data_IF_690013823731
#
_entry.id   IF_690013823731
#
_cell.length_a   1.000
_cell.length_b   1.000
_cell.length_c   1.000
_cell.angle_alpha   90.00
_cell.angle_beta   90.00
_cell.angle_gamma   90.00
#
_symmetry.space_group_name_H-M   'P 1'
#
loop_
_entity.id
_entity.type
_entity.pdbx_description
1 polymer ?
#
# COMPACT_ATOMS: atom_id res chain seq x y z
N UNK A 1 -8.68 30.05 -1.16
CA UNK A 1 -8.43 29.06 -0.60
C UNK A 1 -8.15 29.11 0.52
N UNK A 2 -8.04 29.92 1.37
CA UNK A 2 -7.93 30.19 2.77
C UNK A 2 -9.11 30.63 3.53
N UNK A 3 -10.12 31.33 2.84
CA UNK A 3 -11.40 31.29 3.76
C UNK A 3 -12.13 30.24 3.42
N UNK A 4 -12.05 29.21 2.31
CA UNK A 4 -12.24 28.02 2.39
C UNK A 4 -12.28 26.72 4.26
N UNK A 5 -10.99 27.44 4.05
CA UNK A 5 -10.04 26.05 5.10
C UNK A 5 -10.48 26.75 6.35
N UNK A 6 -10.87 28.32 6.64
CA UNK A 6 -10.92 28.58 8.36
C UNK A 6 -12.00 28.21 9.62
N UNK A 7 -11.81 27.70 10.13
CA UNK A 7 -12.74 27.00 11.52
C UNK A 7 -13.36 25.86 10.54
N UNK A 8 -12.81 25.31 9.23
CA UNK A 8 -13.53 24.18 9.22
C UNK A 8 -12.34 22.84 9.44
N UNK A 9 -12.96 22.06 9.81
CA UNK A 9 -13.01 20.24 9.75
C UNK A 9 -12.02 20.07 8.57
N UNK A 10 -10.39 20.03 8.08
CA UNK A 10 -9.70 20.26 7.17
C UNK A 10 -9.25 18.57 7.21
N UNK A 11 -9.22 17.48 6.18
CA UNK A 11 -8.12 16.65 6.45
C UNK A 11 -7.57 16.71 5.18
N UNK A 12 -6.57 15.90 4.80
CA UNK A 12 -5.60 15.76 3.36
C UNK A 12 -5.43 14.52 2.91
N UNK A 13 -5.78 13.83 2.06
CA UNK A 13 -5.84 12.73 1.60
C UNK A 13 -4.80 12.39 0.79
N UNK A 14 -3.87 11.88 1.18
CA UNK A 14 -2.48 11.63 0.59
C UNK A 14 -1.97 10.14 -0.28
N UNK A 15 -2.03 10.21 -1.96
CA UNK A 15 -1.91 8.84 -2.46
C UNK A 15 -0.61 8.92 -3.24
N UNK A 16 -0.39 8.21 -4.11
CA UNK A 16 0.74 8.43 -4.58
C UNK A 16 0.94 9.13 -5.73
N UNK A 17 2.16 9.52 -5.47
CA UNK A 17 2.42 11.30 -6.02
C UNK A 17 1.78 12.40 -5.05
N UNK A 18 1.74 12.33 -3.64
CA UNK A 18 1.53 13.35 -3.03
C UNK A 18 2.75 14.60 -2.88
N UNK A 19 3.80 13.77 -3.13
CA UNK A 19 4.93 14.62 -3.29
C UNK A 19 6.42 14.41 -4.49
N UNK A 20 6.58 14.97 -4.84
CA UNK A 20 7.89 14.89 -6.06
C UNK A 20 9.29 13.71 -5.22
N UNK A 21 9.49 14.46 -4.04
CA UNK A 21 11.28 14.84 -3.02
C UNK A 21 10.73 14.37 -1.49
N UNK A 22 11.57 14.31 -1.20
CA UNK A 22 12.32 14.45 0.46
C UNK A 22 11.83 15.80 1.22
N UNK A 23 12.10 16.93 0.60
CA UNK A 23 11.84 18.25 0.38
C UNK A 23 9.67 18.39 0.35
N UNK A 24 9.21 18.03 -0.44
CA UNK A 24 7.73 17.95 -0.84
C UNK A 24 7.23 17.22 0.61
N UNK A 25 7.98 16.51 0.76
CA UNK A 25 7.35 15.62 1.94
C UNK A 25 7.44 16.08 3.18
N UNK A 26 8.77 16.62 3.98
CA UNK A 26 8.71 17.85 4.88
C UNK A 26 7.95 18.91 5.10
N UNK A 27 7.95 19.31 3.67
CA UNK A 27 7.11 20.84 3.67
C UNK A 27 5.58 20.39 3.75
N UNK A 28 5.06 18.92 3.21
CA UNK A 28 3.46 18.88 3.39
C UNK A 28 3.69 18.10 4.71
N UNK A 29 4.84 17.09 5.52
CA UNK A 29 4.54 17.26 7.25
C UNK A 29 4.50 18.64 7.89
N UNK A 30 5.24 19.44 7.38
CA UNK A 30 5.49 20.57 8.14
C UNK A 30 4.09 21.67 8.18
N UNK A 31 3.44 21.79 7.06
CA UNK A 31 2.32 22.47 6.78
C UNK A 31 1.02 21.55 7.67
N UNK A 32 0.91 20.71 7.89
CA UNK A 32 0.02 19.65 8.41
C UNK A 32 0.01 19.83 9.68
N UNK A 33 1.84 19.96 10.45
CA UNK A 33 1.81 20.10 11.86
C UNK A 33 1.01 21.48 11.80
N UNK A 34 1.54 22.52 11.35
CA UNK A 34 1.18 23.97 11.88
C UNK A 34 -0.35 23.94 11.79
N UNK A 35 -1.36 23.30 10.64
CA UNK A 35 -2.15 23.93 10.42
C UNK A 35 -3.00 22.84 11.12
N UNK A 36 -2.52 22.05 11.41
CA UNK A 36 -3.80 20.95 12.28
C UNK A 36 -4.50 20.00 11.53
N UNK A 37 -3.98 19.60 10.46
CA UNK A 37 -4.66 18.90 9.54
C UNK A 37 -4.13 17.15 9.68
N UNK A 38 -5.07 16.56 9.72
CA UNK A 38 -4.81 14.99 9.45
C UNK A 38 -4.22 14.71 8.33
N UNK A 39 -3.58 13.58 7.76
CA UNK A 39 -2.69 13.23 6.48
C UNK A 39 -3.26 11.92 6.31
N UNK A 40 -4.18 11.68 5.61
CA UNK A 40 -4.81 10.15 5.23
C UNK A 40 -3.88 9.68 4.60
N UNK A 41 -3.04 8.55 4.88
CA UNK A 41 -1.38 8.68 4.29
C UNK A 41 -1.65 6.90 3.27
N UNK A 42 -2.19 7.05 2.04
CA UNK A 42 -1.63 5.57 1.56
C UNK A 42 -0.49 5.24 1.44
N UNK A 43 -0.34 3.67 1.80
CA UNK A 43 1.15 2.84 1.74
C UNK A 43 2.19 3.45 0.43
N UNK A 44 1.38 3.69 -0.54
CA UNK A 44 2.40 4.40 -1.67
C UNK A 44 2.30 6.11 -1.87
N UNK A 45 1.90 6.69 -0.43
CA UNK A 45 1.92 8.14 -0.74
C UNK A 45 3.62 8.53 -0.13
N UNK A 46 4.18 7.68 0.31
CA UNK A 46 5.48 7.01 1.33
C UNK A 46 5.55 8.17 2.31
N UNK A 47 4.65 8.13 3.03
CA UNK A 47 4.82 9.74 4.37
C UNK A 47 4.22 8.72 5.23
N UNK A 48 4.60 7.28 5.48
CA UNK A 48 4.55 6.02 6.46
C UNK A 48 6.08 5.33 6.87
N UNK A 49 7.16 6.06 6.37
CA UNK A 49 8.55 6.41 6.61
C UNK A 49 8.51 7.13 7.81
N UNK A 50 7.87 7.66 8.77
CA UNK A 50 8.25 8.71 10.07
C UNK A 50 6.95 8.27 10.65
N UNK A 51 7.39 8.02 11.87
CA UNK A 51 5.79 8.04 13.38
C UNK A 51 5.68 9.71 13.41
N UNK A 52 5.21 10.35 12.79
CA UNK A 52 4.25 11.72 12.52
C UNK A 52 3.29 11.79 13.21
N UNK A 53 2.69 12.56 14.08
CA UNK A 53 1.65 12.48 14.51
C UNK A 53 0.32 12.96 13.79
N UNK A 54 0.90 13.68 12.58
CA UNK A 54 -0.30 13.91 11.64
C UNK A 54 -0.28 12.95 10.86
N UNK A 55 0.13 11.72 10.54
CA UNK A 55 0.01 10.78 9.54
C UNK A 55 -1.11 9.80 9.96
N UNK A 56 -1.93 9.94 9.39
CA UNK A 56 -3.56 8.88 9.48
C UNK A 56 -3.12 7.26 8.56
N UNK A 57 -2.54 6.32 9.68
CA UNK A 57 -2.05 4.80 8.61
C UNK A 57 -3.13 4.14 8.48
N UNK A 58 -4.28 3.86 9.71
CA UNK A 58 -5.18 3.30 9.69
C UNK A 58 -6.88 3.78 9.51
N UNK A 59 -6.65 4.61 8.20
CA UNK A 59 -7.57 5.75 7.42
C UNK A 59 -8.69 4.68 6.83
N UNK A 60 -8.44 3.02 5.87
CA UNK A 60 -8.88 2.80 5.67
C UNK A 60 -9.95 2.03 6.38
N UNK A 61 -9.06 1.37 7.68
CA UNK A 61 -10.29 0.50 8.32
C UNK A 61 -11.19 1.58 9.52
N UNK A 62 -10.62 3.02 9.41
CA UNK A 62 -11.47 3.93 10.07
C UNK A 62 -12.67 3.96 9.52
N UNK A 63 -12.76 4.32 8.25
CA UNK A 63 -13.68 4.86 7.19
C UNK A 63 -14.48 3.58 7.18
N UNK A 64 -14.31 2.60 7.95
CA UNK A 64 -15.18 1.17 7.48
C UNK A 64 -16.12 1.01 8.88
N UNK A 65 -16.00 2.21 10.03
CA UNK A 65 -16.69 1.88 10.74
C UNK A 65 -17.84 3.17 10.84
N UNK A 66 -18.57 2.76 11.76
CA UNK A 66 -19.34 4.20 12.53
C UNK A 66 -18.62 4.97 13.40
N UNK A 67 -18.85 6.37 13.33
CA UNK A 67 -18.34 7.61 14.19
C UNK A 67 -16.76 7.22 13.25
N UNK A 68 -16.81 7.65 11.96
CA UNK A 68 -16.07 8.03 11.25
C UNK A 68 -15.62 9.62 12.19
N UNK A 69 -14.14 10.16 12.24
CA UNK A 69 -14.18 11.76 12.36
C UNK A 69 -14.65 12.37 11.24
N UNK A 70 -15.71 13.45 11.59
CA UNK A 70 -16.03 14.07 10.68
C UNK A 70 -15.06 15.17 9.56
N UNK A 71 -15.15 15.37 8.49
CA UNK A 71 -14.69 16.41 7.84
C UNK A 71 -14.88 17.76 7.29
N UNK A 72 -15.49 18.45 7.21
CA UNK A 72 -15.92 19.55 6.05
C UNK A 72 -15.53 19.79 4.39
N UNK A 73 -14.26 19.65 4.63
CA UNK A 73 -13.06 19.79 3.45
C UNK A 73 -11.94 18.92 3.13
N UNK A 74 -11.87 18.27 1.94
CA UNK A 74 -10.44 17.28 2.22
C UNK A 74 -9.89 18.11 1.28
N UNK A 75 -8.72 17.69 0.98
CA UNK A 75 -7.66 18.09 0.28
C UNK A 75 -6.89 16.56 -0.47
N UNK A 76 -7.10 16.63 -1.53
CA UNK A 76 -6.74 15.64 -2.21
C UNK A 76 -5.27 16.04 -2.69
N UNK A 77 -3.70 15.87 -2.46
CA UNK A 77 -2.45 15.36 -3.18
C UNK A 77 -2.36 14.04 -3.69
N UNK A 78 -2.10 14.19 -5.31
CA UNK A 78 -1.68 12.94 -5.74
C UNK A 78 -3.30 11.91 -5.98
N UNK A 79 -2.38 10.70 -6.55
CA UNK A 79 -3.84 9.64 -6.65
C UNK A 79 -4.32 9.40 -5.60
N UNK A 80 -5.68 8.99 -5.78
CA UNK A 80 -6.63 8.11 -5.51
C UNK A 80 -6.57 7.09 -4.31
N UNK A 81 -6.07 7.15 -3.14
CA UNK A 81 -5.87 5.52 -2.75
C UNK A 81 -6.51 4.68 -2.73
N UNK A 82 -5.57 3.50 -2.13
CA UNK A 82 -6.19 1.58 -2.43
C UNK A 82 -7.74 1.79 -2.01
N UNK A 83 -7.87 2.54 -0.83
CA UNK A 83 -9.18 2.22 -0.13
C UNK A 83 -10.71 2.36 -0.35
N UNK A 84 -11.59 1.22 -0.87
CA UNK A 84 -12.87 1.15 -1.11
C UNK A 84 -13.90 1.84 0.23
N UNK A 85 -13.40 1.82 1.29
CA UNK A 85 -14.15 2.35 2.65
C UNK A 85 -14.07 3.74 2.49
N UNK A 86 -12.59 4.68 2.29
CA UNK A 86 -12.72 6.04 2.23
C UNK A 86 -13.38 6.63 0.91
N UNK A 87 -13.66 5.66 -0.40
CA UNK A 87 -14.51 6.85 -1.35
C UNK A 87 -15.76 6.32 -1.12
N UNK A 88 -15.84 5.19 -0.42
CA UNK A 88 -17.80 5.19 0.23
C UNK A 88 -18.07 6.33 1.52
N UNK A 89 -17.16 6.62 2.44
CA UNK A 89 -17.32 7.69 3.26
C UNK A 89 -17.45 8.61 2.59
N UNK A 90 -16.63 9.18 2.15
CA UNK A 90 -16.36 10.60 0.97
C UNK A 90 -18.14 10.84 0.49
N UNK A 91 -18.30 9.91 -0.40
CA UNK A 91 -19.74 9.73 -0.89
C UNK A 91 -20.69 9.91 -0.06
N UNK A 92 -20.89 9.26 1.27
CA UNK A 92 -21.95 9.78 1.82
C UNK A 92 -21.67 10.96 2.90
N UNK A 93 -20.29 11.40 3.26
CA UNK A 93 -20.22 12.80 3.63
C UNK A 93 -20.46 13.92 3.18
N UNK A 94 -20.45 13.78 1.98
CA UNK A 94 -20.21 14.87 0.89
C UNK A 94 -18.95 16.38 1.41
N UNK A 95 -18.21 16.04 1.51
CA UNK A 95 -17.45 17.22 2.38
C UNK A 95 -17.15 17.50 1.09
N UNK A 96 -16.28 19.22 1.24
CA UNK A 96 -15.80 20.51 -0.28
C UNK A 96 -14.75 19.35 -0.46
N UNK A 97 -14.60 19.31 -1.71
CA UNK A 97 -13.16 18.65 -2.38
C UNK A 97 -12.51 19.09 -3.09
N UNK A 98 -11.05 19.77 -2.66
CA UNK A 98 -9.87 20.25 -3.38
C UNK A 98 -9.09 19.31 -3.85
N UNK A 99 -8.87 19.32 -5.20
CA UNK A 99 -7.75 18.25 -5.78
C UNK A 99 -6.88 19.02 -5.84
N UNK A 100 -5.73 18.87 -5.87
CA UNK A 100 -4.07 19.36 -6.37
C UNK A 100 -3.60 18.73 -6.94
N UNK A 101 -3.01 18.92 -8.03
CA UNK A 101 -2.85 18.05 -8.91
C UNK A 101 -1.70 18.50 -10.35
N UNK A 102 -0.83 18.36 -11.07
CA UNK A 102 0.06 19.17 -11.82
C UNK A 102 -1.36 18.95 -13.55
N UNK A 103 -1.38 17.64 -13.46
CA UNK A 103 -1.98 17.07 -14.74
C UNK A 103 -3.68 16.35 -14.35
N UNK A 104 -3.45 15.33 -13.79
CA UNK A 104 -4.76 14.51 -13.55
C UNK A 104 -5.46 15.50 -12.81
N UNK A 105 -7.30 15.61 -13.38
CA UNK A 105 -8.21 15.80 -12.66
C UNK A 105 -9.47 15.08 -12.45
N UNK A 106 -8.89 13.17 -12.08
CA UNK A 106 -9.65 12.29 -11.80
C UNK A 106 -10.25 12.48 -10.76
N UNK A 107 -11.78 12.30 -10.64
CA UNK A 107 -12.80 12.64 -10.05
C UNK A 107 -12.62 10.99 -9.36
N UNK A 108 -12.74 9.76 -8.63
CA UNK A 108 -13.26 9.05 -8.50
C UNK A 108 -14.60 9.12 -7.72
N UNK A 109 -15.32 10.03 -7.06
CA UNK A 109 -16.12 10.43 -6.56
C UNK A 109 -17.12 11.03 -7.27
N UNK A 110 -16.45 11.71 -8.74
CA UNK A 110 -17.64 12.41 -8.87
C UNK A 110 -18.24 13.49 -8.41
N UNK A 111 -17.88 14.07 -7.29
CA UNK A 111 -17.93 15.14 -7.03
C UNK A 111 -17.17 15.82 -6.29
N UNK A 112 -16.03 16.57 -7.08
CA UNK A 112 -14.74 17.03 -7.25
C UNK A 112 -15.11 18.60 -7.04
N UNK A 113 -15.23 19.58 -6.14
CA UNK A 113 -15.55 21.13 -6.32
C UNK A 113 -14.86 22.07 -6.63
N UNK A 114 -13.15 21.92 -6.66
CA UNK A 114 -12.41 22.11 -7.12
C UNK A 114 -10.85 21.63 -7.87
N UNK A 115 -10.71 22.10 -8.67
CA UNK A 115 -8.93 21.31 -9.10
C UNK A 115 -8.19 22.76 -8.98
N UNK A 116 -7.36 22.66 -8.23
CA UNK A 116 -5.94 23.86 -8.17
C UNK A 116 -4.74 22.51 -9.08
N UNK A 117 -4.31 23.35 -10.70
CA UNK A 117 -3.66 22.87 -10.95
C UNK A 117 -2.00 23.52 -10.79
N UNK A 118 -1.83 22.83 -10.03
CA UNK A 118 0.01 23.02 -9.18
C UNK A 118 0.47 21.98 -8.91
N UNK A 119 1.56 22.05 -8.26
CA UNK A 119 2.42 20.75 -7.66
C UNK A 119 1.51 20.91 -6.33
N UNK A 120 2.17 19.79 -5.66
CA UNK A 120 1.69 19.87 -3.62
C UNK A 120 2.28 20.77 -3.35
N UNK A 121 3.81 20.74 -3.64
CA UNK A 121 4.82 22.03 -2.99
C UNK A 121 4.20 23.38 -3.19
N UNK A 122 3.96 23.44 -4.39
CA UNK A 122 3.56 25.22 -5.10
C UNK A 122 2.20 25.40 -4.20
N UNK A 123 1.30 24.16 -4.04
CA UNK A 123 0.31 24.83 -3.36
C UNK A 123 0.03 25.04 -1.83
N UNK A 124 1.39 24.32 -1.39
CA UNK A 124 1.81 24.79 0.55
C UNK A 124 2.34 25.83 0.25
N UNK A 125 3.44 26.50 -0.54
CA UNK A 125 4.17 27.65 -0.71
C UNK A 125 3.27 28.45 -0.89
N UNK A 126 2.32 28.20 -1.60
CA UNK A 126 1.10 29.50 -1.66
C UNK A 126 0.18 29.79 -0.09
N UNK A 127 -0.14 28.72 0.00
CA UNK A 127 -0.71 29.08 1.37
C UNK A 127 0.12 28.95 2.40
N UNK A 128 1.70 28.71 2.48
CA UNK A 128 2.56 29.54 3.89
C UNK A 128 2.52 30.67 3.44
N UNK A 129 2.85 31.37 2.38
CA UNK A 129 3.06 32.52 2.28
C UNK A 129 1.85 33.57 2.43
N UNK A 130 0.60 33.11 3.01
CA UNK A 130 -0.56 34.02 3.50
C UNK A 130 0.06 34.58 4.64
N UNK A 131 0.86 33.90 5.45
CA UNK A 131 1.16 34.27 6.67
C UNK A 131 0.30 33.93 8.25
N UNK A 132 -0.71 33.02 7.81
CA UNK A 132 -1.80 33.03 8.37
C UNK A 132 -1.56 32.12 9.66
N UNK A 133 -1.42 32.86 11.19
CA UNK A 133 -1.30 32.86 12.26
C UNK A 133 -2.24 32.96 13.61
N UNK A 134 -3.33 33.91 13.26
CA UNK A 134 -4.46 33.65 14.14
C UNK A 134 -5.64 32.45 13.56
N UNK A 135 -5.50 31.67 14.85
CA UNK A 135 -6.22 30.81 14.92
C UNK A 135 -8.07 30.41 14.17
N UNK A 136 -8.37 31.58 14.55
CA UNK A 136 -9.54 31.75 13.53
C UNK A 136 -9.82 32.11 11.63
N UNK A 137 -8.24 31.96 11.60
CA UNK A 137 -8.01 32.26 10.09
C UNK A 137 -7.60 30.81 10.11
N UNK A 138 -6.97 29.72 10.94
CA UNK A 138 -6.89 28.23 10.67
C UNK A 138 -7.63 27.66 10.51
N UNK A 139 -7.72 25.97 9.68
CA UNK A 139 -8.47 25.21 10.29
C UNK A 139 -8.93 24.65 11.61
N UNK A 140 -9.93 23.97 12.13
CA UNK A 140 -10.27 23.59 13.39
C UNK A 140 -9.70 22.57 13.85
N UNK A 141 -8.69 22.63 14.56
CA UNK A 141 -7.62 21.75 14.69
C UNK A 141 -8.18 20.17 15.93
N UNK A 142 -9.48 20.50 15.89
CA UNK A 142 -10.47 18.66 16.73
C UNK A 142 -10.24 17.77 15.28
N UNK A 143 -9.96 18.27 14.50
CA UNK A 143 -10.11 17.47 13.01
C UNK A 143 -8.76 16.00 13.54
N UNK A 144 -7.74 17.20 13.68
CA UNK A 144 -6.23 16.28 13.76
C UNK A 144 -6.87 15.55 15.16
N UNK A 145 -7.17 15.76 15.71
CA UNK A 145 -7.32 15.76 17.54
C UNK A 145 -7.86 14.44 17.18
N UNK A 146 -9.33 14.73 16.74
CA UNK A 146 -10.11 13.30 16.41
C UNK A 146 -9.95 11.83 15.67
N UNK A 147 -8.77 12.58 14.60
CA UNK A 147 -8.64 11.52 13.52
C UNK A 147 -7.12 10.68 14.20
N UNK A 148 -6.32 11.22 15.22
CA UNK A 148 -5.24 11.16 15.96
C UNK A 148 -5.44 10.36 16.79
N UNK A 149 -6.94 10.27 17.29
CA UNK A 149 -7.34 9.21 18.66
C UNK A 149 -8.12 7.64 17.85
N UNK A 150 -8.68 7.80 16.95
CA UNK A 150 -9.12 7.38 16.19
C UNK A 150 -7.86 6.20 15.62
N UNK A 151 -6.72 6.77 14.69
CA UNK A 151 -5.72 6.04 14.41
C UNK A 151 -4.65 5.33 15.64
N UNK A 152 -4.62 6.08 16.89
CA UNK A 152 -4.21 5.71 17.82
C UNK A 152 -5.07 3.85 18.13
N UNK A 153 -6.29 3.96 18.39
CA UNK A 153 -7.56 2.79 18.90
C UNK A 153 -6.75 1.52 17.45
N UNK A 154 -6.74 1.95 16.40
CA UNK A 154 -6.79 1.40 15.18
C UNK A 154 -5.13 0.62 15.22
N UNK A 155 -4.48 1.51 15.62
CA UNK A 155 -2.74 0.88 15.32
C UNK A 155 -2.98 -0.34 16.68
N UNK A 156 -3.40 -0.31 17.74
CA UNK A 156 -3.61 -0.82 19.00
C UNK A 156 -4.60 -1.98 18.74
N UNK A 157 -5.33 -1.95 17.99
CA UNK A 157 -5.80 -3.36 17.36
C UNK A 157 -5.40 -3.98 16.37
N UNK A 158 -5.16 -3.25 15.75
CA UNK A 158 -3.76 -4.49 14.79
C UNK A 158 -1.85 -4.65 15.26
N UNK A 159 -1.92 -4.51 16.30
CA UNK A 159 -1.09 -4.88 17.55
C UNK A 159 -1.66 -5.70 18.26
N UNK A 160 -2.69 -6.05 18.82
CA UNK A 160 -3.48 -6.61 19.57
C UNK A 160 -4.25 -8.07 18.50
N UNK A 161 -4.39 -7.89 16.94
CA UNK A 161 -4.99 -8.92 16.70
C UNK A 161 -4.68 -9.97 16.88
N UNK A 162 -5.45 -11.19 17.09
CA UNK A 162 -4.72 -12.75 17.59
C UNK A 162 -5.06 -13.43 16.10
N UNK A 163 -3.55 -12.90 15.15
CA UNK A 163 -3.52 -13.63 13.87
C UNK A 163 -3.58 -15.09 14.39
N UNK A 164 -4.42 -16.09 13.82
CA UNK A 164 -3.99 -17.64 13.69
C UNK A 164 -2.71 -17.66 13.21
N UNK A 165 -1.96 -18.51 13.98
CA UNK A 165 -0.69 -18.86 13.53
C UNK A 165 -0.86 -19.60 11.80
N UNK A 166 -0.07 -18.69 10.66
CA UNK A 166 0.21 -19.37 9.75
C UNK A 166 -1.17 -18.64 8.34
N UNK A 167 -1.54 -17.42 8.88
CA UNK A 167 -2.66 -16.53 7.94
C UNK A 167 -2.19 -15.79 6.88
N UNK A 168 -2.31 -14.79 6.12
CA UNK A 168 -1.52 -14.71 4.94
C UNK A 168 -1.08 -13.08 6.03
N UNK A 169 -1.93 -12.65 6.45
CA UNK A 169 -1.74 -11.30 7.73
C UNK A 169 -0.08 -11.31 8.53
N UNK A 170 -0.31 -12.74 9.28
CA UNK A 170 0.88 -12.91 9.82
C UNK A 170 2.38 -12.73 8.90
N UNK A 171 2.38 -13.48 7.55
CA UNK A 171 3.00 -13.66 6.79
C UNK A 171 3.68 -12.29 6.30
N UNK A 172 2.33 -11.22 6.04
CA UNK A 172 2.49 -9.81 5.82
C UNK A 172 3.08 -9.37 6.80
N UNK A 173 3.06 -9.49 8.05
CA UNK A 173 3.18 -8.79 9.19
C UNK A 173 4.93 -8.87 9.07
N UNK A 174 5.30 -10.18 9.07
CA UNK A 174 6.51 -11.01 9.60
C UNK A 174 7.35 -10.42 8.19
N UNK A 175 6.80 -10.41 7.15
CA UNK A 175 7.68 -9.34 6.02
C UNK A 175 7.97 -8.07 5.76
N UNK A 176 6.85 -7.40 7.02
CA UNK A 176 7.35 -5.96 6.85
C UNK A 176 8.09 -5.67 8.09
N UNK A 177 8.23 -6.47 8.86
CA UNK A 177 8.90 -6.34 10.33
C UNK A 177 10.40 -6.40 9.58
N UNK A 178 11.01 -7.70 8.97
CA UNK A 178 12.26 -8.15 8.71
C UNK A 178 12.45 -7.67 7.30
N UNK A 179 12.03 -6.59 6.66
CA UNK A 179 12.09 -5.93 5.33
C UNK A 179 13.90 -4.97 5.75
N UNK A 180 14.94 -5.06 5.10
CA UNK A 180 15.62 -4.49 5.41
C UNK A 180 15.74 -3.11 5.09
N UNK A 181 16.14 -1.87 5.68
CA UNK A 181 16.23 -0.60 4.93
C UNK A 181 16.69 -0.53 3.68
N UNK A 182 16.64 0.86 3.11
CA UNK A 182 16.80 1.16 1.80
C UNK A 182 15.94 -0.28 0.62
N UNK A 183 15.25 -1.01 1.11
CA UNK A 183 14.05 -1.90 0.12
C UNK A 183 13.43 -1.24 -0.22
N UNK A 184 13.26 -1.69 -1.82
CA UNK A 184 12.11 -1.18 -2.26
C UNK A 184 11.29 -2.40 -2.50
N UNK A 185 9.73 -2.70 -1.87
CA UNK A 185 8.64 -3.00 -1.83
C UNK A 185 7.67 -2.78 -3.34
N UNK A 186 7.41 -4.23 -3.38
CA UNK A 186 6.92 -3.59 -5.09
C UNK A 186 6.10 -4.95 -4.53
N UNK A 187 4.56 -4.35 -4.22
CA UNK A 187 3.03 -5.11 -4.00
C UNK A 187 2.28 -5.10 -5.48
N UNK A 188 2.10 -6.53 -5.24
CA UNK A 188 0.75 -7.05 -6.70
C UNK A 188 -0.29 -6.00 -6.16
N UNK A 189 -1.27 -6.18 -7.18
CA UNK A 189 -2.55 -6.14 -6.37
C UNK A 189 -3.73 -6.94 -5.41
N UNK A 190 -5.23 -6.57 -5.50
CA UNK A 190 -5.84 -8.00 -4.76
C UNK A 190 -5.39 -7.37 -3.26
N UNK A 191 -4.87 -8.85 -2.88
CA UNK A 191 -5.40 -8.81 -1.07
C UNK A 191 -3.39 -8.55 -0.75
N UNK A 192 -2.79 -8.97 -1.48
CA UNK A 192 -1.12 -8.48 -1.63
C UNK A 192 -1.16 -6.55 -1.15
N UNK A 193 -1.51 -5.24 -1.81
CA UNK A 193 -1.59 -4.26 -1.15
C UNK A 193 -2.44 -4.16 -0.21
N UNK A 194 -3.81 -4.98 -0.06
CA UNK A 194 -4.31 -4.38 0.86
C UNK A 194 -3.50 -4.65 2.37
N UNK A 195 -3.29 -5.84 2.51
CA UNK A 195 -2.28 -6.85 3.53
C UNK A 195 -1.12 -5.55 3.58
N UNK A 196 -0.70 -4.83 2.83
CA UNK A 196 0.22 -3.79 2.98
C UNK A 196 -0.24 -2.79 3.94
N UNK A 197 -1.62 -1.87 2.79
CA UNK A 197 -2.19 -0.74 3.95
C UNK A 197 -2.61 -1.08 5.05
N UNK A 198 -2.78 -2.51 4.96
CA UNK A 198 -3.32 -2.79 6.48
C UNK A 198 -2.83 -2.78 7.38
N UNK A 199 -1.39 -3.23 7.57
CA UNK A 199 -0.47 -3.97 8.59
C UNK A 199 1.11 -2.77 8.50
N UNK A 200 1.60 -2.48 7.39
CA UNK A 200 2.37 -1.04 7.34
C UNK A 200 1.82 0.06 7.83
N UNK A 201 2.16 0.26 9.44
CA UNK A 201 1.71 0.97 10.16
C UNK A 201 3.15 2.53 9.96
N UNK A 202 3.44 3.85 10.55
CA UNK A 202 4.24 4.45 10.55
C UNK A 202 5.28 3.50 11.37
N UNK A 203 6.87 3.43 10.51
CA UNK A 203 7.87 2.69 11.26
C UNK A 203 8.90 4.13 11.06
N UNK A 204 10.10 3.87 11.85
CA UNK A 204 11.24 4.21 11.47
C UNK A 204 11.85 3.73 9.99
N UNK A 205 11.65 2.48 10.01
CA UNK A 205 12.21 1.59 9.15
C UNK A 205 11.42 2.39 7.27
N UNK A 206 11.74 3.58 6.59
CA UNK A 206 11.25 3.69 5.70
C UNK A 206 11.31 2.70 4.33
N UNK A 207 10.53 2.38 3.89
CA UNK A 207 10.26 1.64 2.95
C UNK A 207 10.13 1.92 1.44
N UNK A 208 10.32 2.19 0.49
CA UNK A 208 10.12 2.89 -0.89
C UNK A 208 8.45 2.03 -1.48
N UNK A 209 7.44 2.20 -1.20
CA UNK A 209 6.24 1.27 -2.04
C UNK A 209 5.89 1.34 -3.03
N UNK A 210 6.04 0.30 -4.01
CA UNK A 210 5.70 0.74 -5.60
C UNK A 210 4.19 -0.59 -5.69
N UNK A 211 3.34 -0.39 -6.71
CA UNK A 211 2.13 -1.07 -7.09
C UNK A 211 1.72 -0.20 -8.76
N UNK A 212 1.66 -1.38 -9.08
CA UNK A 212 0.92 -1.13 -10.63
C UNK A 212 -0.85 -0.62 -10.05
N UNK A 213 -0.59 0.65 -10.04
CA UNK A 213 -2.40 0.93 -9.60
C UNK A 213 -3.09 1.99 -10.64
N UNK A 214 -2.94 1.81 -11.95
CA UNK A 214 -3.38 1.91 -13.45
C UNK A 214 -4.77 1.79 -13.46
N UNK A 215 -5.13 0.91 -14.01
CA UNK A 215 -6.04 -0.37 -14.06
C UNK A 215 -6.21 -1.36 -12.84
N UNK A 216 -5.66 -1.56 -11.86
CA UNK A 216 -4.96 -3.22 -10.92
C UNK A 216 -5.21 -4.14 -11.26
N UNK A 217 -4.79 -4.17 -12.43
CA UNK A 217 -4.49 -5.62 -13.08
C UNK A 217 -3.68 -6.44 -12.85
N UNK A 218 -3.31 -7.66 -12.90
CA UNK A 218 -2.42 -8.56 -12.65
C UNK A 218 -1.18 -9.04 -13.17
N UNK A 219 -1.45 -8.41 -14.66
CA UNK A 219 -0.42 -8.80 -15.95
C UNK A 219 0.57 -7.80 -15.60
N UNK A 220 2.23 -8.18 -16.16
CA UNK A 220 2.95 -7.43 -15.84
C UNK A 220 3.56 -7.43 -14.53
N UNK A 221 3.50 -7.54 -13.96
CA UNK A 221 3.95 -7.03 -12.57
C UNK A 221 4.95 -7.67 -12.06
N UNK A 222 5.28 -8.46 -12.21
CA UNK A 222 6.98 -9.05 -11.99
C UNK A 222 7.86 -8.41 -12.87
N UNK A 223 7.52 -8.76 -14.48
CA UNK A 223 8.44 -7.64 -14.97
C UNK A 223 8.46 -6.17 -14.63
N UNK A 224 7.18 -5.24 -14.08
CA UNK A 224 7.16 -3.47 -13.44
C UNK A 224 8.33 -4.05 -12.22
N UNK A 225 8.16 -5.16 -11.52
CA UNK A 225 9.27 -4.44 -10.07
C UNK A 225 10.34 -5.27 -10.55
N UNK A 226 11.08 -6.12 -11.66
CA UNK A 226 11.85 -6.36 -11.66
C UNK A 226 12.91 -5.36 -12.72
N UNK A 227 12.07 -4.73 -13.64
CA UNK A 227 12.60 -3.45 -14.17
C UNK A 227 12.74 -2.10 -13.37
N UNK A 228 12.26 -1.70 -12.20
CA UNK A 228 12.15 -1.15 -10.99
C UNK A 228 13.39 -1.68 -10.14
N UNK A 229 13.87 -2.57 -10.03
CA UNK A 229 14.70 -3.20 -9.11
C UNK A 229 16.21 -3.12 -9.91
N UNK A 230 16.07 -2.56 -11.00
CA UNK A 230 17.73 -2.34 -11.69
C UNK A 230 18.40 -0.86 -11.23
N UNK A 231 17.26 -0.37 -10.42
CA UNK A 231 17.51 1.01 -10.17
C UNK A 231 17.99 0.95 -8.58
N UNK A 232 17.85 -0.27 -7.58
CA UNK A 232 18.01 -0.43 -6.03
C UNK A 232 18.79 -1.54 -5.88
N UNK A 233 19.43 -2.00 -4.79
CA UNK A 233 20.53 -2.82 -4.63
C UNK A 233 19.27 -3.88 -4.23
N UNK A 234 18.28 -3.52 -3.44
CA UNK A 234 17.34 -4.86 -2.65
C UNK A 234 15.67 -4.33 -3.13
N UNK A 235 14.90 -5.94 -3.78
CA UNK A 235 13.75 -5.42 -4.10
C UNK A 235 12.90 -6.31 -3.62
N UNK A 236 11.80 -6.46 -2.61
CA UNK A 236 11.08 -7.49 -2.66
C UNK A 236 9.70 -7.27 -2.77
N UNK A 237 9.19 -8.35 -3.65
CA UNK A 237 7.98 -8.81 -4.46
C UNK A 237 7.08 -9.05 -3.88
N UNK A 238 6.24 -8.58 -3.31
CA UNK A 238 4.60 -9.59 -3.03
C UNK A 238 3.60 -9.52 -3.96
N UNK A 239 2.94 -10.57 -4.07
CA UNK A 239 2.20 -11.41 -5.48
C UNK A 239 1.23 -12.38 -4.55
N UNK A 240 0.49 -12.35 -5.18
CA UNK A 240 -0.43 -13.51 -4.95
C UNK A 240 0.04 -14.46 -6.30
N UNK A 241 -0.22 -16.18 -6.17
CA UNK A 241 -0.21 -16.95 -6.84
C UNK A 241 -0.51 -16.74 -8.41
N UNK A 242 -2.13 -16.20 -8.38
CA UNK A 242 -2.34 -15.89 -9.74
C UNK A 242 -1.77 -14.20 -10.56
N UNK A 243 -1.21 -13.50 -9.95
CA UNK A 243 -0.18 -12.64 -10.21
C UNK A 243 0.99 -13.24 -10.86
N UNK A 244 1.48 -14.41 -9.67
CA UNK A 244 2.98 -14.52 -10.70
C UNK A 244 3.30 -15.59 -11.68
N UNK A 245 1.96 -16.74 -11.93
CA UNK A 245 1.42 -17.03 -13.00
C UNK A 245 1.14 -16.41 -14.10
N UNK A 246 0.23 -15.14 -14.14
CA UNK A 246 0.04 -14.61 -15.13
C UNK A 246 1.00 -13.87 -16.03
N UNK A 247 2.78 -13.28 -15.21
CA UNK A 247 3.78 -13.08 -15.61
C UNK A 247 5.12 -13.92 -15.14
N UNK A 248 5.01 -15.09 -15.11
CA UNK A 248 5.76 -16.22 -14.31
C UNK A 248 6.87 -16.24 -15.70
N UNK A 249 7.23 -15.69 -16.83
CA UNK A 249 7.89 -15.78 -17.60
C UNK A 249 8.86 -14.77 -17.51
N UNK A 250 8.63 -13.61 -16.75
CA UNK A 250 9.71 -12.72 -16.25
C UNK A 250 10.94 -12.92 -15.33
N UNK A 251 10.34 -14.19 -14.71
CA UNK A 251 11.81 -14.90 -13.94
C UNK A 251 12.79 -15.23 -14.95
N UNK A 252 12.60 -15.10 -16.78
CA UNK A 252 13.65 -15.41 -17.17
C UNK A 252 14.89 -14.56 -17.29
N UNK A 253 14.67 -12.83 -17.10
CA UNK A 253 15.45 -12.18 -16.18
C UNK A 253 16.35 -12.53 -15.38
N UNK A 254 16.35 -13.79 -14.57
CA UNK A 254 17.29 -14.53 -13.83
C UNK A 254 18.55 -14.65 -15.01
N UNK A 255 18.08 -15.33 -16.07
CA UNK A 255 19.34 -16.10 -16.97
C UNK A 255 20.33 -14.70 -17.87
N UNK A 256 19.37 -13.23 -17.91
CA UNK A 256 20.33 -12.22 -18.39
C UNK A 256 20.65 -11.41 -17.26
N UNK A 257 20.23 -11.29 -16.13
CA UNK A 257 21.20 -11.10 -15.02
C UNK A 257 22.56 -11.60 -14.96
N UNK A 258 22.29 -12.77 -14.77
CA UNK A 258 23.67 -13.79 -15.07
C UNK A 258 24.52 -13.67 -16.37
N UNK A 259 23.90 -13.43 -17.25
CA UNK A 259 25.15 -13.29 -18.83
C UNK A 259 25.22 -11.82 -18.38
N UNK A 260 24.75 -10.46 -17.70
CA UNK A 260 25.21 -9.52 -17.88
C UNK A 260 26.32 -9.13 -16.83
N UNK A 261 26.05 -9.58 -15.64
CA UNK A 261 27.43 -10.54 -14.91
C UNK A 261 28.55 -10.87 -15.32
N UNK A 262 28.32 -11.73 -16.26
CA UNK A 262 29.46 -12.45 -16.71
C UNK A 262 30.31 -11.51 -17.76
N UNK A 263 29.66 -11.02 -18.43
CA UNK A 263 30.12 -10.26 -19.82
C UNK A 263 30.64 -8.63 -19.48
N UNK A 264 29.58 -8.15 -18.52
CA UNK A 264 30.23 -6.67 -17.79
C UNK A 264 30.37 -6.44 -16.49
N UNK A 265 31.19 -7.50 -16.02
CA UNK A 265 31.10 -7.29 -14.37
C UNK A 265 29.51 -6.61 -13.72
N UNK A 266 28.33 -6.44 -14.36
CA UNK A 266 27.73 -6.13 -13.69
C UNK A 266 27.05 -6.65 -12.53
N UNK A 267 27.09 -5.63 -11.07
CA UNK A 267 26.01 -6.17 -10.16
C UNK A 267 25.11 -6.77 -10.33
N UNK A 268 24.42 -7.64 -9.98
CA UNK A 268 22.89 -7.33 -9.67
C UNK A 268 22.19 -7.58 -8.78
N UNK A 269 21.28 -7.17 -8.85
CA UNK A 269 20.07 -6.27 -7.47
C UNK A 269 19.98 -7.83 -6.58
N UNK A 270 19.13 -7.69 -5.24
CA UNK A 270 18.69 -8.80 -5.22
C UNK A 270 17.19 -8.16 -5.10
N UNK A 271 16.65 -9.71 -5.60
CA UNK A 271 15.36 -9.83 -5.56
C UNK A 271 14.30 -10.93 -5.00
N UNK A 272 13.92 -10.71 -4.11
CA UNK A 272 13.32 -11.84 -3.35
C UNK A 272 11.53 -11.33 -3.87
N UNK A 273 11.10 -12.61 -4.72
CA UNK A 273 9.84 -12.36 -4.71
C UNK A 273 8.75 -13.81 -3.75
N UNK A 274 8.12 -13.01 -3.23
CA UNK A 274 7.25 -13.47 -2.15
C UNK A 274 5.66 -13.62 -2.57
N UNK A 275 5.15 -15.08 -2.88
CA UNK A 275 4.33 -15.54 -3.46
C UNK A 275 3.23 -15.73 -2.33
N UNK A 276 2.28 -15.18 -1.94
CA UNK A 276 0.97 -15.48 -1.39
C UNK A 276 0.30 -16.31 -1.97
N UNK A 277 0.15 -17.95 -1.80
CA UNK A 277 -0.31 -18.90 -2.63
C UNK A 277 -1.60 -19.46 -2.03
N UNK A 278 -2.72 -18.98 -2.22
CA UNK A 278 -3.87 -20.01 -1.47
C UNK A 278 -4.64 -20.50 -2.86
N UNK A 279 -3.46 -20.46 -4.10
CA UNK A 279 -4.03 -21.52 -5.43
C UNK A 279 -5.07 -20.67 -5.52
N UNK A 280 -5.28 -19.48 -6.00
CA UNK A 280 -6.68 -18.73 -6.57
C UNK A 280 -6.91 -17.34 -6.07
N UNK A 281 -8.00 -16.87 -6.82
CA UNK A 281 -8.61 -15.53 -6.29
C UNK A 281 -9.31 -15.38 -4.54
N UNK A 282 -8.67 -15.57 -3.90
CA UNK A 282 -8.98 -15.76 -2.50
C UNK A 282 -9.95 -13.91 -1.88
N UNK A 283 -9.31 -12.77 -3.16
CA UNK A 283 -10.17 -11.76 -2.44
C UNK A 283 -11.39 -11.41 -2.94
N UNK A 284 -11.82 -12.41 -3.53
CA UNK A 284 -13.13 -12.67 -3.67
C UNK A 284 -14.37 -13.53 -2.80
N UNK A 285 -13.88 -13.87 -1.79
CA UNK A 285 -14.25 -14.29 -0.96
C UNK A 285 -15.36 -13.61 -0.13
N UNK A 286 -14.93 -11.75 -0.32
CA UNK A 286 -15.52 -10.49 -0.09
C UNK A 286 -16.74 -10.39 -0.64
N UNK A 287 -16.95 -10.68 -2.07
CA UNK A 287 -18.03 -10.73 -2.65
C UNK A 287 -19.55 -11.40 -2.57
N UNK A 288 -20.46 -10.85 -2.66
CA UNK A 288 -21.94 -11.29 -2.47
C UNK A 288 -21.83 -12.64 -3.09
N UNK A 289 -21.17 -12.80 -4.06
CA UNK A 289 -21.15 -14.37 -5.23
C UNK A 289 -20.46 -15.34 -4.41
N UNK A 290 -20.03 -15.18 -3.06
CA UNK A 290 -19.63 -16.49 -2.07
C UNK A 290 -20.64 -17.39 -2.17
N UNK A 291 -21.87 -16.66 -2.09
CA UNK A 291 -22.69 -18.01 -2.01
C UNK A 291 -22.99 -18.37 -3.02
N UNK A 292 -22.80 -18.19 -4.84
CA UNK A 292 -23.27 -18.57 -5.58
C UNK A 292 -22.94 -20.18 -6.02
N UNK A 293 -22.96 -21.34 -4.95
CA UNK A 293 -22.58 -22.60 -5.61
C UNK A 293 -23.23 -22.57 -6.18
N UNK A 294 -22.71 -23.67 -7.32
CA UNK A 294 -21.09 -24.22 -7.77
C UNK A 294 -20.49 -23.50 -7.86
N UNK A 295 -20.51 -22.31 -8.96
CA UNK A 295 -20.01 -21.40 -9.49
C UNK A 295 -19.12 -20.31 -9.11
N UNK A 296 -19.18 -20.12 -7.96
CA UNK A 296 -17.96 -19.80 -7.29
C UNK A 296 -16.74 -20.36 -7.22
N UNK A 297 -15.99 -21.32 -7.15
CA UNK A 297 -15.00 -21.68 -7.50
C UNK A 297 -14.27 -21.44 -8.33
N UNK A 298 -15.25 -22.28 -9.84
CA UNK A 298 -14.92 -22.28 -10.78
C UNK A 298 -14.26 -21.02 -11.75
N UNK A 299 -15.43 -19.85 -11.49
CA UNK A 299 -15.32 -18.43 -11.82
C UNK A 299 -14.79 -17.56 -11.69
N UNK A 300 -14.68 -17.10 -9.94
CA UNK A 300 -14.26 -16.20 -9.21
C UNK A 300 -12.73 -16.94 -8.87
N UNK A 301 -13.06 -17.93 -7.72
CA UNK A 301 -11.60 -18.22 -7.44
C UNK A 301 -10.76 -19.23 -8.21
N UNK A 302 -11.16 -19.81 -9.07
CA UNK A 302 -10.31 -20.26 -10.55
C UNK A 302 -8.55 -20.89 -9.95
N UNK A 303 -8.96 -22.10 -9.09
CA UNK A 303 -7.62 -22.40 -8.81
C UNK A 303 -6.78 -23.27 -10.04
N UNK A 304 -5.80 -23.07 -9.92
CA UNK A 304 -4.97 -23.57 -11.40
C UNK A 304 -3.79 -24.59 -10.73
N UNK A 305 -3.63 -24.71 -9.39
CA UNK A 305 -3.24 -26.28 -9.32
C UNK A 305 -2.02 -26.09 -9.53
N UNK A 306 -1.14 -24.91 -9.86
CA UNK A 306 0.21 -24.94 -10.32
C UNK A 306 1.06 -24.99 -9.29
N UNK A 307 2.65 -26.11 -9.83
CA UNK A 307 3.66 -26.33 -8.29
C UNK A 307 4.59 -24.89 -8.67
N UNK A 308 5.08 -24.27 -8.46
CA UNK A 308 5.43 -23.12 -8.40
C UNK A 308 7.35 -23.47 -8.37
N UNK A 309 7.80 -24.40 -7.95
CA UNK A 309 8.94 -25.73 -7.27
C UNK A 309 9.90 -25.74 -8.91
N UNK A 310 9.19 -26.78 -9.42
CA UNK A 310 9.44 -26.90 -10.86
C UNK A 310 9.45 -25.64 -12.14
N UNK A 311 8.81 -24.90 -11.76
CA UNK A 311 8.80 -23.63 -13.09
C UNK A 311 10.05 -22.82 -11.84
N UNK A 312 10.15 -22.51 -11.14
CA UNK A 312 11.43 -21.45 -10.81
C UNK A 312 12.54 -22.40 -10.99
N UNK A 313 12.46 -23.74 -10.83
CA UNK A 313 13.81 -24.46 -11.19
C UNK A 313 14.60 -24.62 -12.47
N UNK A 314 13.31 -24.86 -13.55
CA UNK A 314 13.28 -24.66 -15.10
C UNK A 314 14.04 -22.94 -15.40
N UNK A 315 13.48 -21.79 -14.47
CA UNK A 315 14.60 -20.75 -14.83
C UNK A 315 15.54 -20.51 -14.45
N UNK A 316 16.20 -21.26 -13.07
CA UNK A 316 16.92 -21.21 -12.52
C UNK A 316 17.12 -20.50 -11.77
N UNK A 317 16.07 -20.07 -10.82
CA UNK A 317 15.25 -18.96 -9.86
C UNK A 317 15.73 -20.26 -8.54
N UNK A 318 16.49 -19.90 -7.10
CA UNK A 318 16.49 -20.20 -5.88
C UNK A 318 14.81 -20.69 -5.27
N UNK A 319 14.30 -21.35 -5.25
CA UNK A 319 12.87 -21.50 -4.59
C UNK A 319 13.05 -21.88 -3.26
N UNK A 320 12.45 -21.67 -2.27
CA UNK A 320 11.73 -22.26 -1.18
C UNK A 320 9.72 -22.41 -0.99
N UNK A 321 9.51 -23.29 -0.80
CA UNK A 321 8.01 -23.36 -0.26
C UNK A 321 7.70 -23.53 1.46
N UNK A 322 7.15 -22.32 2.07
CA UNK A 322 6.87 -22.51 3.49
C UNK A 322 5.70 -22.58 3.85
N UNK A 323 5.28 -22.77 5.11
CA UNK A 323 3.81 -22.93 5.92
C UNK A 323 4.03 -23.07 7.27
N UNK A 324 4.78 -21.86 7.69
CA UNK A 324 5.35 -21.54 8.93
C UNK A 324 5.48 -20.30 9.24
N UNK A 325 5.53 -19.36 9.89
CA UNK A 325 5.88 -18.39 9.98
C UNK A 325 6.95 -18.00 10.30
N UNK A 326 7.65 -18.80 11.21
CA UNK A 326 9.17 -18.98 11.29
C UNK A 326 9.97 -19.40 10.06
N UNK A 327 9.88 -20.70 9.70
CA UNK A 327 10.18 -20.90 8.19
C UNK A 327 10.59 -19.44 7.32
N UNK A 328 9.18 -19.10 6.98
CA UNK A 328 9.07 -18.23 6.40
C UNK A 328 10.18 -16.65 6.57
N UNK A 329 10.19 -16.38 8.11
CA UNK A 329 11.30 -15.65 8.44
C UNK A 329 12.87 -16.16 8.09
N UNK A 330 13.24 -17.18 8.41
CA UNK A 330 14.33 -17.94 7.63
C UNK A 330 14.33 -17.65 6.70
N UNK A 331 13.56 -18.54 5.57
CA UNK A 331 13.83 -17.64 4.18
C UNK A 331 14.16 -16.59 3.85
N UNK A 332 13.15 -15.58 4.15
CA UNK A 332 13.15 -14.25 4.19
C UNK A 332 14.57 -13.76 4.04
N UNK A 333 14.91 -14.01 5.28
CA UNK A 333 16.21 -13.21 5.24
C UNK A 333 17.45 -13.88 4.86
N UNK A 334 17.70 -14.86 4.04
CA UNK A 334 18.15 -15.68 3.48
C UNK A 334 18.04 -15.02 2.02
N UNK A 335 17.07 -15.16 1.67
CA UNK A 335 16.90 -14.30 0.25
C UNK A 335 17.14 -12.82 -0.13
N UNK A 336 17.30 -11.93 0.72
CA UNK A 336 17.55 -10.73 1.07
C UNK A 336 18.91 -10.42 1.00
N UNK A 337 19.46 -11.60 0.69
CA UNK A 337 20.67 -11.32 0.92
C UNK A 337 21.56 -11.61 -0.31
N UNK A 338 20.85 -12.48 -1.49
CA UNK A 338 20.69 -13.92 -2.64
C UNK A 338 20.90 -12.33 -3.45
N UNK A 339 22.05 -12.79 -4.82
CA UNK A 339 22.02 -11.83 -5.37
C UNK A 339 20.89 -12.45 -6.76
N UNK A 340 20.05 -11.81 -7.49
CA UNK A 340 19.46 -12.07 -8.31
C UNK A 340 17.99 -12.24 -7.84
N UNK A 341 17.04 -13.31 -8.70
CA UNK A 341 16.36 -13.47 -8.51
C UNK A 341 16.15 -14.84 -7.30
N UNK A 342 14.85 -14.79 -6.44
CA UNK A 342 14.66 -16.33 -5.86
C UNK A 342 13.20 -15.75 -5.45
N UNK A 343 12.54 -16.68 -5.67
CA UNK A 343 11.44 -17.29 -4.71
C UNK A 343 10.85 -17.83 -3.87
N UNK A 344 9.83 -17.20 -2.96
CA UNK A 344 9.22 -17.48 -1.67
C UNK A 344 7.84 -18.25 -1.75
N UNK A 345 7.34 -19.61 -1.47
CA UNK A 345 5.97 -19.64 -1.76
C UNK A 345 5.48 -20.02 -0.65
N UNK A 346 4.38 -19.05 -0.43
CA UNK A 346 3.99 -19.10 1.39
C UNK A 346 2.99 -20.23 0.80
N UNK A 347 2.22 -21.34 1.34
CA UNK A 347 1.28 -21.83 1.52
C UNK A 347 0.30 -21.45 1.93
N UNK A 348 -1.11 -20.93 1.60
CA UNK A 348 -2.09 -20.39 2.23
C UNK A 348 -3.82 -21.21 1.83
N UNK A 349 -4.40 -21.21 2.88
CA UNK A 349 -5.97 -21.53 2.56
C UNK A 349 -6.82 -20.63 1.29
N UNK A 350 -7.04 -21.63 0.45
CA UNK A 350 -7.88 -20.49 -0.37
C UNK A 350 -9.29 -19.82 -0.33
N UNK A 351 -10.02 -20.30 0.98
CA UNK A 351 -11.09 -19.59 1.29
C UNK A 351 -10.70 -19.08 2.99
N UNK A 352 -11.94 -18.02 3.25
CA UNK A 352 -11.66 -17.72 4.94
C UNK A 352 -11.08 -16.17 4.74
N UNK A 353 -10.57 -15.36 3.77
CA UNK A 353 -10.12 -14.22 3.33
C UNK A 353 -10.81 -12.92 4.38
N UNK A 354 -11.74 -12.92 4.51
CA UNK A 354 -12.99 -11.96 4.90
C UNK A 354 -12.99 -12.70 6.51
N UNK A 355 -12.97 -13.43 6.60
CA UNK A 355 -12.73 -14.13 8.54
C UNK A 355 -11.70 -13.60 9.19
N UNK A 356 -10.17 -14.05 8.30
CA UNK A 356 -9.02 -13.69 8.69
C UNK A 356 -8.88 -12.17 8.79
N UNK A 357 -8.87 -11.50 8.13
CA UNK A 357 -9.06 -10.01 7.89
C UNK A 357 -10.13 -9.15 9.03
N UNK A 358 -11.29 -9.71 9.67
CA UNK A 358 -12.27 -9.15 10.13
C UNK A 358 -11.15 -8.53 11.72
N UNK A 359 -10.53 -9.16 12.45
CA UNK A 359 -9.83 -8.54 13.36
C UNK A 359 -9.20 -7.36 13.47
N UNK A 360 -8.58 -6.97 11.74
CA UNK A 360 -8.14 -5.81 11.99
C UNK A 360 -8.99 -4.66 11.07
N UNK A 361 -10.31 -5.29 10.62
CA UNK A 361 -10.88 -4.11 9.93
C UNK A 361 -12.72 -3.79 10.68
N UNK A 362 -12.91 -4.75 11.64
CA UNK A 362 -13.61 -4.54 12.33
C UNK A 362 -13.83 -3.82 13.73
#
# INVERSE_FOLDING_TARGET
MARLLAGKRVAAICGERSFSDSHGRRQLLAWAQAWGVPLLADPLSQLRCEDDPVVIDGFDAICGREGVPPADVLIRFGRWPISKKLRQWVRAAHPLQIVVDVRETRDETCSTDVFVRTTPTGFLDALMALGLTAPAALPDRACLTDWQAANKAQRARVATAEDALGTEAAYVARLLDDTLPGTLLFSGNSMAIRAVDTLYTCRQTCLTIMANRGLNGIDGTLSTAFGAAQHVDRTTVLVGDLTLLHDVNALALQGEMRLRERLYGALRPSITVVCLNNNGGAIFDMLPQESDEPYFERLFLTPQQVDFGPVAQGFGVPYAQVSSVEDFAAAYARAQDMRGISLIDVKLPLRGVKERYAPYWK
#
